data_IF_076965694973
#
_entry.id   IF_076965694973
#
_cell.length_a   1.000
_cell.length_b   1.000
_cell.length_c   1.000
_cell.angle_alpha   90.00
_cell.angle_beta   90.00
_cell.angle_gamma   90.00
#
_symmetry.space_group_name_H-M   'P 1'
#
loop_
_entity.id
_entity.type
_entity.pdbx_description
1 polymer ?
#
# COMPACT_ATOMS: atom_id res chain seq x y z
N UNK A 1 -17.21 2.90 -23.67
CA UNK A 1 -16.71 0.97 -23.72
C UNK A 1 -15.35 1.00 -24.42
N UNK A 2 -14.07 1.98 -22.99
CA UNK A 2 -12.49 1.42 -23.98
C UNK A 2 -11.88 0.41 -23.13
N UNK A 3 -11.26 -0.22 -23.86
CA UNK A 3 -10.36 -1.57 -22.92
C UNK A 3 -9.08 -0.56 -22.76
N UNK A 4 -8.69 -0.61 -21.32
CA UNK A 4 -7.72 0.07 -20.66
C UNK A 4 -6.49 -1.36 -21.24
N UNK A 5 -5.13 -0.42 -21.93
CA UNK A 5 -3.85 -2.01 -22.05
C UNK A 5 -3.53 -2.34 -20.57
N UNK A 6 -2.55 -3.46 -20.79
CA UNK A 6 -2.36 -4.16 -19.33
C UNK A 6 -0.51 -3.00 -19.41
N UNK A 7 -0.62 -3.09 -18.11
CA UNK A 7 0.81 -2.28 -17.44
C UNK A 7 2.08 -3.75 -17.63
N UNK A 8 2.50 -2.96 -18.93
CA UNK A 8 3.86 -3.64 -19.13
C UNK A 8 5.10 -2.89 -17.84
N UNK A 9 5.42 -4.21 -17.04
CA UNK A 9 6.15 -4.40 -16.46
C UNK A 9 7.52 -4.11 -16.66
N UNK A 10 8.27 -2.94 -16.77
CA UNK A 10 9.56 -2.68 -17.51
C UNK A 10 10.71 -3.17 -16.03
N UNK A 11 11.14 -4.61 -16.55
CA UNK A 11 12.51 -5.07 -16.16
C UNK A 11 13.50 -3.76 -16.04
N UNK A 12 14.29 -3.48 -15.31
CA UNK A 12 15.25 -2.74 -15.13
C UNK A 12 16.51 -3.82 -14.91
N UNK A 13 17.48 -3.55 -15.66
CA UNK A 13 19.11 -4.32 -15.63
C UNK A 13 19.72 -3.94 -15.07
N UNK A 14 20.85 -4.05 -13.73
CA UNK A 14 21.84 -3.96 -13.64
C UNK A 14 21.76 -2.89 -11.94
N UNK A 15 21.24 -3.44 -10.47
CA UNK A 15 21.59 -3.49 -9.55
C UNK A 15 22.46 -4.33 -8.72
N UNK A 16 23.81 -4.17 -9.07
CA UNK A 16 24.99 -5.40 -8.31
C UNK A 16 24.64 -4.80 -6.65
N UNK A 17 24.03 -5.95 -6.54
CA UNK A 17 24.55 -6.24 -4.52
C UNK A 17 25.70 -5.98 -4.22
N UNK A 18 26.52 -4.91 -3.69
CA UNK A 18 27.63 -5.19 -3.22
C UNK A 18 27.63 -5.68 -1.54
N UNK A 19 27.80 -6.73 -0.86
CA UNK A 19 27.68 -7.47 -0.03
C UNK A 19 28.59 -6.71 0.85
N UNK A 20 27.79 -6.70 2.21
CA UNK A 20 29.02 -5.67 3.20
C UNK A 20 28.40 -6.74 4.30
N UNK A 21 29.18 -8.02 4.78
CA UNK A 21 29.29 -8.95 5.69
C UNK A 21 29.82 -8.12 6.91
N UNK A 22 28.61 -8.16 8.48
CA UNK A 22 29.04 -8.17 9.68
C UNK A 22 28.48 -8.56 10.61
N UNK A 23 28.98 -9.90 10.67
CA UNK A 23 28.73 -10.51 12.19
C UNK A 23 28.52 -9.98 13.43
N UNK A 24 27.93 -10.12 14.33
CA UNK A 24 27.65 -10.43 15.50
C UNK A 24 26.41 -11.17 16.26
N UNK A 25 27.03 -11.83 17.60
CA UNK A 25 26.38 -13.19 17.75
C UNK A 25 25.07 -13.22 18.91
N UNK A 26 24.45 -14.01 19.35
CA UNK A 26 23.77 -14.99 19.81
C UNK A 26 23.21 -14.48 21.26
N UNK A 27 21.77 -14.51 21.24
CA UNK A 27 20.89 -14.85 22.48
C UNK A 27 19.52 -15.84 22.03
N UNK A 28 19.97 -16.97 22.58
CA UNK A 28 18.86 -18.04 22.36
C UNK A 28 18.07 -18.21 23.82
N UNK A 29 17.08 -18.10 23.66
CA UNK A 29 15.80 -18.99 24.63
C UNK A 29 14.74 -19.81 24.36
N UNK A 30 14.76 -20.83 25.34
CA UNK A 30 14.19 -21.97 25.07
C UNK A 30 12.67 -21.97 24.78
N UNK A 31 11.91 -23.35 24.74
CA UNK A 31 10.31 -23.42 23.92
C UNK A 31 9.87 -23.56 25.33
N UNK A 32 8.26 -22.90 24.80
CA UNK A 32 7.17 -23.95 25.42
C UNK A 32 6.22 -24.23 24.49
N UNK A 33 6.08 -25.82 24.14
CA UNK A 33 5.15 -26.19 23.43
C UNK A 33 4.24 -26.56 24.01
N UNK A 34 2.62 -26.22 23.57
CA UNK A 34 1.46 -26.55 24.09
C UNK A 34 1.05 -27.38 23.18
N UNK A 35 0.93 -28.48 23.33
CA UNK A 35 -0.13 -29.32 23.24
C UNK A 35 -1.45 -29.27 23.23
N UNK A 36 -2.38 -30.42 22.54
CA UNK A 36 -4.11 -30.69 23.02
C UNK A 36 -5.00 -29.49 22.06
N UNK A 37 -5.90 -30.34 21.34
CA UNK A 37 -6.27 -31.79 21.33
C UNK A 37 -7.35 -31.83 19.80
N UNK A 38 -7.22 -32.82 19.51
CA UNK A 38 -7.69 -32.95 18.31
C UNK A 38 -9.13 -33.53 18.75
N UNK A 39 -10.85 -33.53 18.63
CA UNK A 39 -11.62 -34.29 18.43
C UNK A 39 -12.03 -34.40 17.36
N UNK A 40 -12.85 -35.69 17.15
CA UNK A 40 -12.91 -36.28 15.98
C UNK A 40 -14.44 -36.97 16.47
N UNK A 41 -15.41 -36.35 15.67
CA UNK A 41 -16.84 -37.65 16.18
C UNK A 41 -18.42 -37.04 15.54
N UNK A 42 -17.99 -37.99 14.27
CA UNK A 42 -19.68 -37.85 13.29
C UNK A 42 -19.81 -37.89 11.99
N UNK A 43 -20.49 -39.01 11.52
CA UNK A 43 -20.90 -39.71 10.28
C UNK A 43 -21.45 -39.03 9.26
N UNK A 44 -21.14 -39.15 7.47
CA UNK A 44 -21.75 -39.19 6.51
C UNK A 44 -23.13 -38.90 6.16
N UNK A 45 -23.52 -38.47 5.50
CA UNK A 45 -24.58 -38.46 4.74
C UNK A 45 -24.48 -38.38 3.30
N UNK A 46 -24.62 -39.28 2.65
CA UNK A 46 -24.29 -39.59 1.10
C UNK A 46 -25.69 -38.65 0.62
N UNK A 47 -25.15 -38.08 -0.46
CA UNK A 47 -26.33 -38.10 -2.32
C UNK A 47 -26.07 -36.27 -2.79
N UNK A 48 -25.14 -36.44 -3.91
CA UNK A 48 -25.57 -37.14 -5.41
C UNK A 48 -26.58 -35.58 -5.57
N UNK A 49 -26.37 -34.85 -6.69
CA UNK A 49 -26.08 -34.87 -8.63
C UNK A 49 -25.67 -33.82 -8.87
N UNK A 50 -24.80 -33.34 -10.06
CA UNK A 50 -24.56 -33.13 -11.22
C UNK A 50 -24.61 -31.76 -11.86
N UNK A 51 -24.01 -30.90 -12.43
CA UNK A 51 -23.56 -30.44 -13.60
C UNK A 51 -23.19 -29.31 -13.64
N UNK A 52 -21.56 -29.19 -14.03
CA UNK A 52 -21.25 -28.88 -15.60
C UNK A 52 -21.67 -27.65 -16.46
N UNK A 53 -21.05 -26.64 -16.14
CA UNK A 53 -20.50 -25.84 -17.41
C UNK A 53 -19.08 -24.96 -17.45
N UNK A 54 -18.56 -25.19 -18.33
CA UNK A 54 -17.03 -24.24 -18.55
C UNK A 54 -17.36 -22.62 -18.92
N UNK A 55 -17.00 -21.79 -18.18
CA UNK A 55 -16.44 -20.38 -18.82
C UNK A 55 -15.63 -20.08 -17.92
N UNK A 56 -13.86 -20.44 -19.04
CA UNK A 56 -12.26 -19.81 -18.79
C UNK A 56 -12.51 -18.89 -17.83
N UNK A 57 -12.24 -19.02 -16.68
CA UNK A 57 -11.91 -18.11 -15.59
C UNK A 57 -10.12 -17.83 -15.98
N UNK A 58 -9.67 -16.87 -16.05
CA UNK A 58 -8.13 -16.48 -16.15
C UNK A 58 -8.12 -16.37 -14.28
N UNK A 59 -7.39 -17.79 -14.16
CA UNK A 59 -6.72 -17.34 -12.42
C UNK A 59 -5.98 -16.94 -12.76
N UNK A 60 -5.71 -15.48 -11.98
CA UNK A 60 -4.31 -14.89 -11.65
C UNK A 60 -3.90 -15.33 -10.50
N UNK A 61 -2.34 -15.76 -11.13
CA UNK A 61 -1.32 -16.32 -10.08
C UNK A 61 -1.50 -14.99 -8.72
N UNK A 62 -2.13 -15.81 -7.65
CA UNK A 62 -2.29 -14.85 -6.48
C UNK A 62 -0.47 -15.22 -5.88
N UNK A 63 0.89 -14.49 -6.58
CA UNK A 63 2.01 -13.92 -5.63
C UNK A 63 1.83 -13.25 -4.74
N UNK A 64 1.03 -13.60 -3.38
CA UNK A 64 0.75 -13.00 -2.39
C UNK A 64 1.95 -12.76 -1.28
N UNK A 65 2.69 -11.19 -2.01
CA UNK A 65 3.78 -11.10 -1.17
C UNK A 65 3.10 -9.85 0.02
N UNK A 66 2.37 -10.33 0.54
CA UNK A 66 2.13 -10.16 2.31
C UNK A 66 1.50 -9.15 2.30
N UNK A 67 1.51 -8.25 1.07
CA UNK A 67 0.93 -6.39 1.29
C UNK A 67 -0.72 -6.17 1.25
N UNK A 68 -1.56 -6.00 2.15
CA UNK A 68 -2.77 -5.46 1.73
C UNK A 68 -2.95 -5.26 0.11
N UNK A 69 -4.24 -6.04 0.10
CA UNK A 69 -4.67 -5.57 -1.06
C UNK A 69 -4.73 -4.13 -1.56
N UNK A 70 -5.33 -3.46 -3.08
CA UNK A 70 -5.96 -2.73 -3.67
C UNK A 70 -7.37 -2.02 -2.02
N UNK A 71 -7.12 -0.63 -1.97
CA UNK A 71 -8.55 -0.18 -0.79
C UNK A 71 -9.91 -0.05 -1.89
N UNK A 72 -11.09 -0.37 -1.20
CA UNK A 72 -11.93 -0.12 -1.80
C UNK A 72 -12.60 1.23 -1.44
N UNK A 73 -11.74 1.83 -2.43
CA UNK A 73 -12.33 3.62 -2.54
C UNK A 73 -12.64 4.61 -3.96
N UNK A 74 -13.92 4.67 -3.93
CA UNK A 74 -14.25 5.43 -5.27
C UNK A 74 -14.38 6.72 -5.19
N UNK A 75 -12.90 7.50 -5.89
CA UNK A 75 -12.63 8.75 -5.42
C UNK A 75 -13.57 10.02 -6.01
N UNK A 76 -14.22 9.70 -6.89
CA UNK A 76 -15.40 10.12 -7.56
C UNK A 76 -16.85 10.38 -6.42
N UNK A 77 -17.09 9.73 -5.31
CA UNK A 77 -18.43 9.62 -4.50
C UNK A 77 -17.96 10.49 -3.28
N UNK A 78 -16.47 10.33 -2.63
CA UNK A 78 -15.58 11.39 -1.40
C UNK A 78 -15.86 13.06 -1.47
N UNK A 79 -15.95 13.71 -0.63
CA UNK A 79 -16.02 15.10 -0.93
C UNK A 79 -14.87 15.74 -0.54
N UNK A 80 -13.60 16.15 -1.08
CA UNK A 80 -12.38 16.34 -0.98
C UNK A 80 -12.83 17.93 -0.48
N UNK A 81 -11.56 18.22 0.68
CA UNK A 81 -11.60 19.20 1.74
C UNK A 81 -11.05 20.49 1.18
N UNK A 82 -10.42 20.31 0.20
CA UNK A 82 -9.71 21.10 -0.98
C UNK A 82 -9.46 20.80 -2.33
N UNK A 83 -9.62 21.91 -3.18
CA UNK A 83 -9.46 21.62 -4.80
C UNK A 83 -7.78 20.39 -4.79
N UNK A 84 -8.14 19.43 -5.23
CA UNK A 84 -7.69 18.03 -5.51
C UNK A 84 -6.39 18.05 -6.64
N UNK A 85 -5.58 19.43 -6.52
CA UNK A 85 -4.25 19.48 -7.05
C UNK A 85 -3.28 19.15 -6.37
N UNK A 86 -2.04 18.67 -6.73
CA UNK A 86 -0.74 18.64 -6.44
C UNK A 86 -0.64 19.77 -5.15
N UNK A 87 -0.45 21.30 -5.76
CA UNK A 87 0.03 22.07 -4.43
C UNK A 87 -0.80 21.76 -3.83
N UNK A 88 -1.94 21.87 -3.77
CA UNK A 88 -2.93 21.43 -1.90
C UNK A 88 -2.80 20.54 -1.48
N UNK A 89 -2.32 19.00 -2.22
CA UNK A 89 -2.28 18.06 -1.90
C UNK A 89 -0.95 18.15 -0.81
N UNK A 90 0.20 18.27 -1.37
CA UNK A 90 1.31 18.79 -0.54
C UNK A 90 1.40 19.46 0.27
N UNK A 91 1.08 20.91 0.36
CA UNK A 91 1.00 21.59 1.24
C UNK A 91 0.01 21.42 2.43
N UNK A 92 -1.11 20.57 2.29
CA UNK A 92 -2.20 20.57 3.28
C UNK A 92 -2.24 19.11 4.28
N UNK A 93 -1.69 18.32 3.15
CA UNK A 93 -1.39 16.18 3.64
C UNK A 93 -0.11 16.31 3.67
N UNK A 94 0.44 16.08 2.40
CA UNK A 94 1.66 15.48 2.54
C UNK A 94 2.84 15.82 3.59
N UNK A 95 2.97 17.16 3.46
CA UNK A 95 4.07 17.93 4.18
C UNK A 95 3.73 18.30 5.52
N UNK A 96 2.36 18.11 5.95
CA UNK A 96 2.18 18.77 7.35
C UNK A 96 2.06 17.36 7.97
N UNK A 97 1.59 16.08 7.42
CA UNK A 97 1.33 14.87 8.04
C UNK A 97 2.15 13.98 7.56
N UNK A 98 2.94 14.10 6.79
CA UNK A 98 3.85 13.00 6.29
C UNK A 98 5.66 13.17 6.56
N UNK A 99 5.22 14.53 6.55
CA UNK A 99 7.11 14.87 6.34
C UNK A 99 7.56 16.26 6.70
N UNK A 100 6.86 16.56 8.21
CA UNK A 100 7.47 17.57 9.46
C UNK A 100 8.33 17.62 9.51
N UNK A 101 9.38 17.86 9.61
CA UNK A 101 10.78 17.57 10.60
C UNK A 101 10.79 17.54 12.33
N UNK A 102 11.00 16.78 12.46
CA UNK A 102 11.37 16.67 14.24
C UNK A 102 10.20 15.81 14.93
N UNK A 103 9.11 15.59 14.14
CA UNK A 103 8.21 14.96 14.06
C UNK A 103 7.36 13.58 13.36
N UNK A 104 8.02 13.82 12.26
CA UNK A 104 6.94 13.07 11.34
C UNK A 104 8.26 12.52 10.77
N UNK A 105 7.65 11.13 10.08
CA UNK A 105 8.13 9.92 9.50
C UNK A 105 8.81 9.56 8.55
N UNK A 106 8.35 10.60 7.43
CA UNK A 106 9.40 10.69 6.43
C UNK A 106 10.91 12.01 6.24
N UNK A 107 10.41 12.61 7.26
CA UNK A 107 10.72 14.17 6.82
C UNK A 107 12.41 13.80 6.60
N UNK A 108 13.40 12.87 6.60
CA UNK A 108 14.28 12.66 6.29
C UNK A 108 14.79 10.97 5.81
N UNK A 109 16.44 10.68 5.37
CA UNK A 109 16.53 9.14 4.84
C UNK A 109 16.68 8.54 6.11
N UNK A 110 16.87 9.42 7.49
CA UNK A 110 17.48 8.58 8.50
C UNK A 110 16.22 8.51 9.46
N UNK A 111 14.69 9.16 9.01
CA UNK A 111 13.50 9.19 9.75
C UNK A 111 12.92 7.46 9.79
N UNK A 112 12.58 7.15 10.63
CA UNK A 112 11.78 5.80 10.89
C UNK A 112 10.85 5.31 9.89
N UNK A 113 10.24 5.82 9.33
CA UNK A 113 9.23 5.89 8.24
C UNK A 113 9.95 5.79 6.61
N UNK A 114 11.06 6.20 7.00
CA UNK A 114 11.81 6.39 5.24
C UNK A 114 12.29 5.04 4.73
N UNK A 115 12.11 3.63 5.19
CA UNK A 115 12.29 2.33 5.32
C UNK A 115 12.09 1.80 4.34
N UNK A 116 11.04 2.24 3.33
CA UNK A 116 10.40 2.24 2.00
C UNK A 116 10.89 3.03 0.93
N UNK A 117 12.41 3.76 1.18
CA UNK A 117 12.76 4.75 0.33
C UNK A 117 11.48 5.86 -0.05
N UNK A 118 10.64 6.08 0.30
CA UNK A 118 9.81 7.70 0.24
C UNK A 118 10.29 8.88 1.54
N UNK A 119 10.94 9.87 1.23
CA UNK A 119 11.48 10.66 1.91
C UNK A 119 10.53 12.14 1.63
N UNK A 120 9.77 12.93 2.43
CA UNK A 120 9.15 14.05 1.91
C UNK A 120 10.39 14.99 2.41
N UNK A 121 10.59 15.84 0.89
CA UNK A 121 11.49 16.40 0.94
C UNK A 121 10.93 18.48 0.67
N UNK A 122 11.24 18.93 -1.08
CA UNK A 122 10.46 19.98 -1.50
C UNK A 122 9.15 19.15 -2.19
N UNK A 123 8.62 20.02 -2.75
CA UNK A 123 7.47 19.85 -3.36
C UNK A 123 7.13 19.20 -5.04
N UNK A 124 8.27 19.60 -5.39
CA UNK A 124 8.74 18.73 -6.29
C UNK A 124 9.81 17.34 -6.70
N UNK A 125 10.72 17.60 -5.83
CA UNK A 125 11.01 16.29 -5.61
C UNK A 125 10.07 15.26 -5.04
N UNK A 126 9.15 15.48 -3.88
CA UNK A 126 8.84 14.85 -3.05
C UNK A 126 7.52 14.18 -4.49
N UNK A 127 7.01 15.07 -5.38
CA UNK A 127 5.99 14.74 -6.80
C UNK A 127 6.74 13.31 -7.46
N UNK A 128 7.91 13.73 -7.89
CA UNK A 128 9.13 12.73 -8.66
C UNK A 128 9.14 11.75 -7.96
N UNK A 129 9.51 11.62 -6.23
CA UNK A 129 10.06 10.62 -6.08
C UNK A 129 8.16 9.46 -5.54
N UNK A 130 7.43 10.08 -5.79
CA UNK A 130 6.23 9.14 -5.79
C UNK A 130 5.48 8.47 -6.47
N UNK A 131 6.29 9.26 -8.10
CA UNK A 131 5.85 8.68 -8.90
C UNK A 131 6.92 7.56 -9.80
N UNK A 132 8.16 7.49 -9.35
CA UNK A 132 9.21 7.36 -9.74
C UNK A 132 9.50 5.84 -8.30
N UNK A 133 8.77 5.82 -7.21
CA UNK A 133 8.88 4.65 -6.39
C UNK A 133 7.94 4.37 -6.67
N UNK A 134 6.82 4.42 -7.53
CA UNK A 134 5.51 3.55 -7.89
C UNK A 134 4.92 3.65 -6.43
N UNK A 135 4.97 4.39 -5.86
CA UNK A 135 4.30 4.83 -4.82
C UNK A 135 2.70 5.51 -5.31
N UNK A 136 2.26 6.18 -6.38
CA UNK A 136 1.38 6.46 -6.82
C UNK A 136 1.46 5.97 -8.18
N UNK A 137 -0.02 5.32 -8.50
CA UNK A 137 -0.03 4.80 -9.82
C UNK A 137 -1.40 6.31 -10.78
N UNK A 138 -0.47 6.52 -11.47
CA UNK A 138 -1.46 7.57 -11.87
C UNK A 138 -2.89 7.58 -12.76
N UNK A 139 -4.31 7.31 -12.20
CA UNK A 139 -5.15 6.81 -12.40
C UNK A 139 -5.97 5.79 -11.95
N UNK A 140 -5.22 5.34 -10.95
CA UNK A 140 -5.60 4.35 -9.79
C UNK A 140 -5.25 4.31 -9.02
N UNK A 141 -6.11 4.98 -8.37
CA UNK A 141 -6.31 5.77 -6.78
C UNK A 141 -6.04 4.37 -6.27
N UNK A 142 -7.13 3.62 -6.10
CA UNK A 142 -7.25 2.29 -5.11
C UNK A 142 -6.34 1.03 -5.22
N UNK A 143 -5.10 1.22 -5.97
CA UNK A 143 -3.78 0.13 -5.82
C UNK A 143 -2.25 1.27 -6.03
N UNK A 144 -3.05 2.50 -5.76
CA UNK A 144 -1.67 3.35 -5.17
C UNK A 144 -1.49 2.95 -3.74
N UNK A 145 0.17 2.62 -3.59
CA UNK A 145 0.34 2.47 -2.49
C UNK A 145 0.50 3.60 -1.22
N UNK A 146 0.54 4.45 -1.75
CA UNK A 146 0.27 5.83 -1.03
C UNK A 146 -1.56 6.02 -0.24
N UNK A 147 -2.05 5.62 -1.31
CA UNK A 147 -3.66 5.32 -0.64
C UNK A 147 -3.92 4.02 0.23
N UNK A 148 -3.38 2.96 -0.39
CA UNK A 148 -3.78 1.40 0.71
C UNK A 148 -3.07 2.03 1.96
N UNK A 149 -1.68 2.98 2.30
CA UNK A 149 -1.26 3.59 3.51
C UNK A 149 -1.84 4.51 4.23
N UNK A 150 -3.02 4.46 3.25
CA UNK A 150 -3.81 6.33 3.88
C UNK A 150 -5.40 5.66 4.46
N UNK A 151 -5.50 4.80 3.76
CA UNK A 151 -7.10 4.22 3.85
C UNK A 151 -7.29 2.79 4.48
N UNK A 152 -6.42 1.86 4.70
CA UNK A 152 -6.44 0.96 4.50
C UNK A 152 -7.17 0.40 5.78
N UNK A 153 -8.34 -0.42 6.26
CA UNK A 153 -8.63 -0.97 7.47
C UNK A 153 -7.55 -1.44 8.61
N UNK A 154 -6.20 -2.23 8.12
CA UNK A 154 -5.62 -2.37 9.15
C UNK A 154 -4.34 -1.52 9.86
N UNK A 155 -4.47 -1.40 10.89
CA UNK A 155 -4.08 -0.27 11.82
C UNK A 155 -2.65 -0.35 12.10
N UNK A 156 -2.27 -1.66 11.66
CA UNK A 156 -0.52 -1.98 11.49
C UNK A 156 -0.13 -1.59 10.47
N UNK A 157 -0.68 -1.19 9.47
CA UNK A 157 -0.15 -0.87 7.98
C UNK A 157 -0.84 0.59 7.71
N UNK A 158 -1.60 1.41 8.21
CA UNK A 158 -2.50 2.88 8.12
C UNK A 158 -0.95 3.81 8.75
N UNK A 159 -1.37 4.74 7.74
CA UNK A 159 -0.42 6.01 8.18
C UNK A 159 -1.07 7.36 8.38
N UNK A 160 -0.69 8.49 9.43
CA UNK A 160 0.24 8.06 10.23
C UNK A 160 0.00 6.80 11.48
N UNK A 161 1.27 6.15 11.85
CA UNK A 161 1.31 4.81 12.99
C UNK A 161 0.70 5.70 13.97
N UNK A 162 -0.08 4.47 14.72
CA UNK A 162 -0.67 4.88 16.14
C UNK A 162 -1.42 6.26 16.27
N UNK A 163 -2.28 7.07 15.62
CA UNK A 163 -2.40 7.94 15.28
C UNK A 163 -4.02 7.62 14.77
N UNK A 164 -4.59 8.91 14.58
CA UNK A 164 -6.10 8.48 14.47
C UNK A 164 -5.90 8.92 12.70
N UNK A 165 -6.53 8.43 11.78
CA UNK A 165 -6.12 8.71 10.38
C UNK A 165 -6.49 9.85 9.57
N UNK A 166 -6.09 10.60 8.48
CA UNK A 166 -5.98 11.73 8.17
C UNK A 166 -7.07 11.61 8.01
N UNK A 167 -7.73 13.16 8.00
CA UNK A 167 -9.50 13.83 7.43
C UNK A 167 -9.79 13.29 6.24
N UNK A 168 -10.64 12.83 6.35
CA UNK A 168 -11.20 12.21 5.10
C UNK A 168 -11.77 12.81 3.88
N UNK A 169 -12.11 14.03 3.93
CA UNK A 169 -11.61 15.16 2.71
C UNK A 169 -10.29 15.36 2.61
N UNK A 170 -9.01 15.27 3.44
CA UNK A 170 -8.17 15.33 2.85
C UNK A 170 -7.62 13.92 2.04
N UNK A 171 -8.00 13.07 2.59
CA UNK A 171 -7.85 11.88 2.12
C UNK A 171 -8.36 11.40 0.61
N UNK A 172 -9.73 12.14 0.56
CA UNK A 172 -10.30 12.54 -0.91
C UNK A 172 -9.87 13.17 -1.57
N UNK A 173 -9.29 14.33 -1.40
CA UNK A 173 -8.19 15.16 -2.20
C UNK A 173 -7.31 14.39 -3.13
N UNK A 174 -6.51 13.49 -1.84
CA UNK A 174 -5.26 12.57 -2.61
C UNK A 174 -5.67 11.51 -3.71
N UNK A 175 -7.22 10.79 -3.61
CA UNK A 175 -7.56 10.16 -4.04
C UNK A 175 -8.29 10.58 -5.56
N UNK A 176 -8.54 11.86 -5.23
CA UNK A 176 -9.29 12.39 -6.39
C UNK A 176 -7.75 13.10 -7.37
N UNK A 177 -6.63 13.50 -6.57
CA UNK A 177 -5.66 13.99 -7.50
C UNK A 177 -5.12 12.80 -8.28
N UNK A 178 -4.62 11.76 -7.74
CA UNK A 178 -4.37 10.37 -8.01
C UNK A 178 -4.84 9.42 -9.29
N UNK A 179 -6.77 10.06 -8.59
CA UNK A 179 -7.36 9.43 -9.83
C UNK A 179 -7.62 10.37 -11.49
N UNK A 180 -6.97 11.76 -10.69
CA UNK A 180 -7.25 12.64 -12.16
C UNK A 180 -5.56 12.81 -12.80
N UNK A 181 -4.84 11.39 -12.84
CA UNK A 181 -3.46 11.10 -13.53
C UNK A 181 -2.38 11.74 -12.50
N UNK A 182 -2.36 12.43 -11.34
CA UNK A 182 -1.59 13.14 -10.21
C UNK A 182 -0.76 13.53 -11.02
N UNK A 183 -1.14 14.88 -11.47
CA UNK A 183 -0.43 15.99 -12.30
C UNK A 183 0.11 16.63 -11.23
N UNK A 184 1.24 17.46 -11.86
CA UNK A 184 1.97 18.51 -11.03
C UNK A 184 1.09 19.64 -10.91
#
# INVERSE_FOLDING_TARGET
>A
MGTRPPCVRVLRPGVSCLSGQGALPWGSAPMAARSLQLVISGPSVLALVASLMLAGGCEPDDDDDGGPSCVERDAATCAPLYEPTWDRVFTQTIQPSCGTAGAACHASAQASGASGGFVVTDMAATHSALLDGGFVVPGDEACSDLMVRLDTDDTSYLMPPGSQPIDEGERCAVAQWIAQGASP
#
